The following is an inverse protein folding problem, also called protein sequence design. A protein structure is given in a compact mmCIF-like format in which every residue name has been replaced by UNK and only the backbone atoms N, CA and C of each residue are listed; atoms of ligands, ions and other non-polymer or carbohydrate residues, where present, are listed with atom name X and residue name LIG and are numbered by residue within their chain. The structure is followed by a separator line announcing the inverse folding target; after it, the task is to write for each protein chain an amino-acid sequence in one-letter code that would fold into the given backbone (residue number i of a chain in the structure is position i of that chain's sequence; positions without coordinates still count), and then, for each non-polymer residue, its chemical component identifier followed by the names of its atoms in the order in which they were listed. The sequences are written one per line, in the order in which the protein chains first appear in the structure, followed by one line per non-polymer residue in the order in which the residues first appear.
data_IF_157547155412
#
_entry.id   IF_157547155412
#
_cell.length_a   1.000
_cell.length_b   1.000
_cell.length_c   1.000
_cell.angle_alpha   90.00
_cell.angle_beta   90.00
_cell.angle_gamma   90.00
#
_symmetry.space_group_name_H-M   'P 1'
#
loop_
_entity.id
_entity.type
_entity.pdbx_description
1 polymer ?
#
# COMPACT_ATOMS: atom_id res chain seq x y z
N UNK A 1 -1.79 6.86 -22.91
CA UNK A 1 -0.70 7.97 -23.59
C UNK A 1 0.02 8.30 -22.59
N UNK A 2 1.06 8.97 -22.59
CA UNK A 2 1.73 9.79 -22.03
C UNK A 2 1.25 10.99 -22.10
N UNK A 3 1.30 11.85 -21.26
CA UNK A 3 0.86 13.22 -21.21
C UNK A 3 2.01 13.94 -21.22
N UNK A 4 2.19 15.58 -21.41
CA UNK A 4 3.33 16.65 -20.70
C UNK A 4 2.20 17.11 -19.83
N UNK A 5 3.13 17.33 -18.68
CA UNK A 5 2.93 18.48 -17.25
C UNK A 5 3.20 19.40 -17.24
N UNK A 6 3.35 20.64 -17.23
CA UNK A 6 4.56 21.61 -16.38
C UNK A 6 3.85 21.35 -14.66
N UNK A 7 4.66 21.55 -13.77
CA UNK A 7 4.33 21.24 -12.36
C UNK A 7 5.49 22.52 -11.88
N UNK A 8 4.99 22.46 -10.82
CA UNK A 8 6.05 23.69 -9.41
C UNK A 8 5.83 23.03 -8.38
N UNK A 9 7.41 22.67 -7.77
CA UNK A 9 7.27 21.98 -6.60
C UNK A 9 8.32 22.70 -5.79
N UNK A 10 8.24 23.21 -4.63
CA UNK A 10 9.22 23.97 -3.57
C UNK A 10 9.57 25.38 -4.62
N UNK A 11 8.75 26.00 -5.37
CA UNK A 11 9.21 27.11 -6.14
C UNK A 11 9.89 26.31 -7.68
N UNK A 12 10.15 25.27 -7.51
CA UNK A 12 10.77 24.61 -8.85
C UNK A 12 9.90 24.19 -9.99
N UNK A 13 10.29 25.14 -11.45
CA UNK A 13 9.22 24.55 -12.10
C UNK A 13 10.02 23.89 -13.02
N UNK A 14 9.20 22.25 -13.28
CA UNK A 14 9.73 21.47 -14.46
C UNK A 14 8.41 20.58 -15.24
N UNK A 15 8.97 20.10 -16.18
CA UNK A 15 7.99 19.21 -17.33
C UNK A 15 8.63 17.88 -16.93
N UNK A 16 6.96 16.98 -16.57
CA UNK A 16 6.68 16.02 -16.65
C UNK A 16 6.63 15.19 -17.50
N UNK A 17 6.79 13.88 -17.70
CA UNK A 17 5.57 12.90 -18.69
C UNK A 17 5.36 11.83 -18.13
N UNK A 18 3.71 11.73 -18.43
CA UNK A 18 3.45 10.59 -17.64
C UNK A 18 2.01 9.99 -18.14
N UNK A 19 1.32 8.94 -18.01
CA UNK A 19 0.36 8.18 -18.10
C UNK A 19 -0.86 8.50 -16.97
N UNK A 20 -0.36 9.00 -16.19
CA UNK A 20 -1.45 9.16 -15.12
C UNK A 20 -2.24 10.59 -15.20
N UNK A 21 -3.40 10.48 -14.63
CA UNK A 21 -4.48 11.99 -14.77
C UNK A 21 -4.10 12.75 -14.59
N UNK A 22 -4.42 14.29 -14.83
CA UNK A 22 -4.02 15.39 -14.63
C UNK A 22 -4.68 15.75 -12.79
N UNK A 23 -5.68 14.94 -12.28
CA UNK A 23 -5.93 15.30 -10.70
C UNK A 23 -4.85 14.30 -10.19
N UNK A 24 -4.60 13.42 -10.37
CA UNK A 24 -3.72 12.85 -9.86
C UNK A 24 -2.23 13.44 -9.64
N UNK A 25 -1.84 14.02 -11.04
CA UNK A 25 -0.30 14.64 -10.60
C UNK A 25 -0.85 15.57 -9.65
N UNK A 26 -1.69 16.62 -10.04
CA UNK A 26 -2.04 17.30 -9.06
C UNK A 26 -2.17 16.97 -7.06
N UNK A 27 -2.61 16.07 -7.18
CA UNK A 27 -2.33 15.28 -6.04
C UNK A 27 -1.28 15.42 -5.07
N UNK A 28 -0.13 14.43 -6.43
CA UNK A 28 1.12 14.00 -5.70
C UNK A 28 2.05 15.12 -5.78
N UNK A 29 1.79 16.40 -6.98
CA UNK A 29 2.31 17.80 -6.61
C UNK A 29 2.64 18.33 -5.12
N UNK A 30 0.97 18.62 -5.41
CA UNK A 30 0.42 19.21 -3.52
C UNK A 30 0.90 18.33 -2.07
N UNK A 31 1.34 17.36 -2.56
CA UNK A 31 1.92 16.24 -1.60
C UNK A 31 3.14 17.00 -1.34
N UNK A 32 4.14 16.67 -2.44
CA UNK A 32 5.20 16.41 -2.23
C UNK A 32 6.16 18.29 -2.07
N UNK A 33 5.09 19.05 -2.82
CA UNK A 33 5.24 20.27 -2.29
C UNK A 33 5.43 21.07 -0.83
N UNK A 34 4.16 20.51 0.15
CA UNK A 34 4.12 20.58 1.29
C UNK A 34 4.82 19.72 1.98
N UNK A 35 5.35 18.62 1.62
CA UNK A 35 6.44 17.74 2.28
C UNK A 35 7.54 18.18 2.43
N UNK A 36 8.16 18.64 1.31
CA UNK A 36 9.40 19.46 0.81
C UNK A 36 9.15 20.96 1.72
N UNK A 37 8.44 21.64 1.88
CA UNK A 37 8.15 22.96 2.15
C UNK A 37 8.37 23.36 4.04
N UNK A 38 7.41 21.82 4.49
CA UNK A 38 7.73 21.09 5.47
C UNK A 38 9.53 21.06 6.51
N UNK A 39 10.11 20.01 5.47
CA UNK A 39 11.40 19.96 5.97
C UNK A 39 11.87 21.55 6.02
N UNK A 40 11.99 22.20 5.13
CA UNK A 40 12.61 23.41 4.82
C UNK A 40 12.38 24.27 5.72
N UNK A 41 11.16 24.13 6.23
CA UNK A 41 11.33 24.81 7.53
C UNK A 41 11.19 24.69 8.62
N UNK A 42 11.50 22.86 8.92
CA UNK A 42 11.68 22.96 10.59
C UNK A 42 12.99 22.70 10.67
N UNK A 43 13.92 23.01 9.23
CA UNK A 43 15.80 22.81 9.23
C UNK A 43 15.58 24.02 8.44
N UNK A 44 16.36 25.40 8.80
CA UNK A 44 16.71 26.44 8.50
C UNK A 44 17.85 26.25 7.73
N UNK A 45 18.71 25.27 8.12
CA UNK A 45 19.96 24.94 7.37
C UNK A 45 19.92 24.13 6.19
N UNK A 46 18.88 23.35 5.92
CA UNK A 46 18.85 22.51 4.70
C UNK A 46 18.62 23.29 3.98
N UNK A 47 19.08 23.02 2.42
CA UNK A 47 18.86 23.49 1.40
C UNK A 47 17.73 22.76 1.03
N UNK A 48 17.33 23.27 -0.52
CA UNK A 48 15.77 22.87 -1.43
C UNK A 48 16.37 21.41 -1.73
N UNK A 49 17.41 21.66 -2.14
CA UNK A 49 18.08 20.33 -2.33
C UNK A 49 18.08 19.31 -1.67
N UNK A 50 18.75 19.47 -0.43
CA UNK A 50 18.44 18.57 0.68
C UNK A 50 17.15 18.22 1.21
N UNK A 51 16.54 19.11 1.24
CA UNK A 51 15.05 19.01 1.34
C UNK A 51 14.48 17.79 0.75
N UNK A 52 14.52 17.75 -0.43
CA UNK A 52 14.11 17.24 -1.43
C UNK A 52 14.26 15.96 -1.51
N UNK A 53 16.05 15.81 -1.15
CA UNK A 53 16.28 14.44 -0.93
C UNK A 53 16.45 13.82 0.44
N UNK A 54 15.99 14.47 1.62
CA UNK A 54 15.59 14.01 2.79
C UNK A 54 13.84 13.65 2.72
N UNK A 55 13.25 13.93 1.79
CA UNK A 55 11.92 13.74 1.74
C UNK A 55 11.90 12.58 0.66
N UNK A 56 12.63 12.56 -0.09
CA UNK A 56 12.92 10.79 -1.36
C UNK A 56 13.10 9.83 -0.40
N UNK A 57 13.92 10.26 0.57
CA UNK A 57 14.39 9.21 1.42
C UNK A 57 13.42 8.67 2.58
N UNK A 58 12.56 9.89 3.06
CA UNK A 58 11.75 9.32 4.12
C UNK A 58 10.20 8.44 2.63
N UNK A 59 10.00 8.69 1.92
CA UNK A 59 9.04 8.49 0.87
C UNK A 59 9.52 6.67 0.37
N UNK A 60 10.85 6.62 0.14
CA UNK A 60 11.70 5.06 -0.11
C UNK A 60 11.46 4.41 1.04
N UNK A 61 12.01 4.57 2.24
CA UNK A 61 11.68 4.23 3.63
C UNK A 61 10.38 3.69 3.62
N UNK A 62 9.38 4.88 3.55
CA UNK A 62 7.62 4.43 4.19
C UNK A 62 7.06 2.83 2.82
N UNK A 63 7.97 3.24 1.27
CA UNK A 63 7.60 2.63 0.58
C UNK A 63 7.69 0.78 0.87
N UNK A 64 9.04 0.70 1.51
CA UNK A 64 9.64 -0.40 1.67
C UNK A 64 9.04 -1.34 2.82
N UNK A 65 8.23 -0.16 4.42
CA UNK A 65 8.13 -0.66 5.04
C UNK A 65 6.66 -1.15 4.55
N UNK A 66 5.83 -0.63 3.68
CA UNK A 66 4.40 -1.09 3.33
C UNK A 66 4.80 -2.40 2.85
N UNK A 67 6.02 -2.74 1.60
CA UNK A 67 5.79 -3.81 0.82
C UNK A 67 6.43 -4.85 2.01
N UNK A 68 7.29 -5.01 2.75
CA UNK A 68 7.16 -5.85 4.09
C UNK A 68 5.45 -6.10 4.58
N UNK A 69 4.82 -4.89 5.35
CA UNK A 69 3.80 -5.36 5.19
C UNK A 69 2.33 -6.01 4.42
N UNK A 70 2.88 -5.73 3.53
CA UNK A 70 1.90 -6.25 2.91
C UNK A 70 2.49 -7.40 2.27
N UNK A 71 3.28 -7.94 2.24
CA UNK A 71 4.32 -9.50 2.27
C UNK A 71 3.55 -10.17 3.67
N UNK A 72 3.50 -9.82 4.29
CA UNK A 72 3.64 -10.72 5.76
C UNK A 72 2.17 -10.53 6.24
N UNK A 73 1.00 -9.50 5.54
CA UNK A 73 -0.43 -9.59 5.21
C UNK A 73 -0.90 -10.97 4.50
N UNK A 74 0.11 -11.10 2.96
CA UNK A 74 -0.20 -12.00 2.54
C UNK A 74 0.42 -13.29 3.28
N UNK A 75 1.53 -13.59 3.58
CA UNK A 75 1.95 -14.62 4.39
C UNK A 75 0.75 -15.28 5.24
N UNK A 76 0.28 -14.06 6.16
CA UNK A 76 -0.72 -14.76 6.91
C UNK A 76 -2.07 -14.91 6.65
N UNK A 77 -2.57 -14.05 5.31
CA UNK A 77 -3.57 -14.50 4.71
C UNK A 77 -3.54 -15.76 3.76
N UNK A 78 -2.41 -16.07 3.36
CA UNK A 78 -2.44 -17.77 2.88
C UNK A 78 -2.45 -18.98 4.33
N UNK A 79 -1.89 -17.99 5.19
CA UNK A 79 -1.89 -19.55 5.92
C UNK A 79 -3.34 -19.51 7.09
N UNK A 80 -4.10 -18.75 6.95
CA UNK A 80 -5.18 -18.99 7.19
C UNK A 80 -6.45 -19.40 6.35
N UNK A 81 -5.99 -19.36 5.26
CA UNK A 81 -6.75 -19.90 3.92
C UNK A 81 -6.70 -21.62 4.17
N UNK A 82 -5.39 -21.88 4.48
CA UNK A 82 -5.04 -23.34 4.52
C UNK A 82 -5.93 -23.65 5.66
N UNK A 83 -5.78 -22.85 7.22
CA UNK A 83 -6.82 -23.05 7.90
C UNK A 83 -7.99 -23.79 8.13
N UNK A 84 -8.47 -22.61 7.45
CA UNK A 84 -10.32 -22.36 6.83
C UNK A 84 -10.37 -23.62 5.86
N UNK A 85 -9.60 -24.13 4.86
CA UNK A 85 -9.55 -25.40 3.70
C UNK A 85 -9.79 -26.45 4.77
N UNK A 86 -8.91 -26.74 5.88
CA UNK A 86 -8.15 -28.01 6.09
C UNK A 86 -9.85 -28.14 7.50
N UNK A 87 -10.26 -27.39 8.44
CA UNK A 87 -11.49 -27.15 8.96
C UNK A 87 -12.73 -27.14 8.00
N UNK A 88 -13.01 -26.82 6.96
CA UNK A 88 -13.99 -27.12 6.10
C UNK A 88 -14.05 -28.64 5.70
N UNK A 89 -12.69 -29.06 5.29
CA UNK A 89 -12.65 -30.69 5.00
C UNK A 89 -12.87 -31.51 6.12
N UNK A 90 -12.63 -31.07 7.18
CA UNK A 90 -13.20 -32.03 8.26
C UNK A 90 -14.49 -32.16 8.80
N UNK A 91 -15.01 -30.88 8.99
CA UNK A 91 -16.18 -30.82 8.95
C UNK A 91 -16.96 -31.44 8.06
N UNK A 92 -17.05 -31.58 6.67
CA UNK A 92 -17.07 -32.24 5.96
C UNK A 92 -17.01 -34.09 6.11
N UNK A 93 -16.01 -34.33 6.34
CA UNK A 93 -15.93 -35.81 7.14
C UNK A 93 -16.44 -35.69 8.29
N UNK A 94 -16.90 -35.01 9.29
CA UNK A 94 -17.57 -35.49 10.59
C UNK A 94 -19.31 -35.99 10.25
N UNK A 95 -19.37 -34.30 9.30
CA UNK A 95 -21.01 -34.83 8.65
C UNK A 95 -21.16 -36.06 8.45
N UNK A 96 -20.74 -36.46 7.68
CA UNK A 96 -20.65 -37.75 6.68
C UNK A 96 -20.47 -38.94 7.64
N UNK A 97 -19.49 -38.69 8.87
CA UNK A 97 -19.43 -39.82 9.29
C UNK A 97 -20.81 -39.90 10.43
N UNK A 98 -21.03 -38.70 10.97
CA UNK A 98 -22.65 -38.77 11.17
C UNK A 98 -23.72 -39.04 10.81
N UNK A 99 -23.47 -38.68 9.97
CA UNK A 99 -25.21 -39.16 8.98
C UNK A 99 -24.44 -40.45 8.64
N UNK A 100 -23.54 -41.01 8.21
CA UNK A 100 -23.28 -42.86 8.65
C UNK A 100 -24.08 -43.70 9.44
N UNK A 101 -23.83 -43.33 10.85
CA UNK A 101 -24.40 -43.06 12.31
C UNK A 101 -26.13 -43.32 12.42
N UNK A 102 -26.31 -42.38 11.39
CA UNK A 102 -27.98 -42.15 11.86
C UNK A 102 -28.26 -40.94 12.12
N UNK A 103 -27.38 -40.03 12.82
CA UNK A 103 -27.00 -38.70 13.52
C UNK A 103 -27.39 -37.76 12.25
N UNK A 104 -28.97 -37.28 12.58
CA UNK A 104 -28.96 -35.74 11.27
C UNK A 104 -27.83 -35.04 12.14
N UNK A 105 -27.10 -33.86 11.29
CA UNK A 105 -26.87 -32.90 11.28
C UNK A 105 -27.52 -31.23 10.72
N UNK A 106 -27.76 -30.46 11.50
CA UNK A 106 -28.22 -28.99 10.85
C UNK A 106 -27.26 -28.02 10.46
N UNK A 107 -27.51 -28.10 9.00
CA UNK A 107 -26.55 -27.09 8.35
C UNK A 107 -26.68 -25.55 8.68
N UNK A 108 -26.03 -25.17 9.80
CA UNK A 108 -26.37 -23.79 10.10
C UNK A 108 -24.53 -22.99 10.18
#
# INVERSE_FOLDING_TARGET
MKQKYTITIADTEMNVMTEESPEFVDEIVGILDRKIREINTASRRCSKNEAALLCALDYCSDKIKMQKKIRSIDAETAMRNAQINRLTAENERLRALLERNGIRVDKN
#
